data_IF_262725873100
#
_entry.id   IF_262725873100
#
_cell.length_a   1.000
_cell.length_b   1.000
_cell.length_c   1.000
_cell.angle_alpha   90.00
_cell.angle_beta   90.00
_cell.angle_gamma   90.00
#
_symmetry.space_group_name_H-M   'P 1'
#
loop_
_entity.id
_entity.type
_entity.pdbx_description
1 polymer ?
#
# COMPACT_ATOMS: atom_id res chain seq x y z
N UNK A 1 20.04 79.37 17.53
CA UNK A 1 18.66 79.37 17.43
C UNK A 1 18.36 78.06 16.01
N UNK A 2 18.63 77.08 16.37
CA UNK A 2 17.64 75.72 15.94
C UNK A 2 17.37 75.42 15.01
N UNK A 3 17.92 74.37 14.25
CA UNK A 3 17.65 73.24 13.27
C UNK A 3 15.88 72.71 13.27
N UNK A 4 15.08 72.94 12.51
CA UNK A 4 14.29 72.16 12.52
C UNK A 4 14.45 71.14 11.44
N UNK A 5 14.55 69.77 12.08
CA UNK A 5 14.98 68.79 11.05
C UNK A 5 13.35 68.18 11.17
N UNK A 6 12.72 68.28 9.85
CA UNK A 6 11.76 67.37 10.01
C UNK A 6 11.73 66.13 9.36
N UNK A 7 11.41 65.38 10.32
CA UNK A 7 11.50 63.86 10.18
C UNK A 7 10.66 63.26 9.14
N UNK A 8 11.91 62.48 8.33
CA UNK A 8 11.17 61.64 7.65
C UNK A 8 10.41 61.10 7.97
N UNK A 9 8.43 60.75 7.03
CA UNK A 9 7.95 59.91 7.64
C UNK A 9 8.49 58.23 6.91
N UNK A 10 9.00 57.88 7.68
CA UNK A 10 8.94 55.83 7.91
C UNK A 10 7.67 55.62 8.92
N UNK A 11 7.39 54.51 8.66
CA UNK A 11 5.91 53.51 8.96
C UNK A 11 5.22 53.51 7.62
N UNK A 12 4.21 52.18 7.55
CA UNK A 12 4.70 50.73 8.04
C UNK A 12 4.56 49.76 6.81
N UNK A 13 5.21 48.81 6.56
CA UNK A 13 5.03 47.68 5.77
C UNK A 13 3.52 47.53 6.30
N UNK A 14 2.65 47.56 4.71
CA UNK A 14 1.26 46.58 5.27
C UNK A 14 1.30 45.29 5.70
N UNK A 15 0.98 45.26 7.11
CA UNK A 15 0.47 44.17 7.47
C UNK A 15 -1.18 43.75 7.14
N UNK A 16 -0.96 43.12 6.12
CA UNK A 16 -2.48 42.96 5.14
C UNK A 16 -2.91 41.88 6.48
N UNK A 17 -4.01 41.46 7.03
CA UNK A 17 -4.47 40.68 8.04
C UNK A 17 -5.45 40.20 6.43
N UNK A 18 -5.25 38.43 6.52
CA UNK A 18 -6.39 37.82 6.33
C UNK A 18 -8.02 38.03 6.59
N UNK A 19 -9.30 38.42 5.77
CA UNK A 19 -10.33 38.68 5.90
C UNK A 19 -10.77 37.57 6.40
N UNK A 20 -11.86 37.64 7.20
CA UNK A 20 -12.85 36.53 7.37
C UNK A 20 -13.51 35.89 6.48
N UNK A 21 -13.60 36.76 5.90
CA UNK A 21 -14.62 35.96 4.45
C UNK A 21 -13.86 35.18 3.55
N UNK A 22 -12.60 35.77 3.34
CA UNK A 22 -11.63 34.93 2.38
C UNK A 22 -11.07 33.38 3.10
N UNK A 23 -11.40 33.42 4.51
CA UNK A 23 -11.21 31.92 4.95
C UNK A 23 -12.36 31.54 4.99
N UNK A 24 -13.47 31.88 5.40
CA UNK A 24 -14.50 31.26 4.89
C UNK A 24 -14.72 30.71 3.34
N UNK A 25 -14.34 31.39 2.15
CA UNK A 25 -14.16 30.77 1.05
C UNK A 25 -13.77 29.86 0.84
N UNK A 26 -12.31 29.73 1.40
CA UNK A 26 -10.80 28.76 1.20
C UNK A 26 -12.01 27.53 1.82
N UNK A 27 -12.42 27.47 3.08
CA UNK A 27 -12.50 26.34 3.14
C UNK A 27 -13.67 25.79 2.72
N UNK A 28 -14.80 26.17 2.48
CA UNK A 28 -16.02 25.84 1.48
C UNK A 28 -15.30 25.36 0.29
N UNK A 29 -13.98 26.08 -0.61
CA UNK A 29 -13.79 24.99 -1.78
C UNK A 29 -13.12 23.83 -1.50
N UNK A 30 -12.03 23.59 -0.11
CA UNK A 30 -11.84 22.39 0.50
C UNK A 30 -12.59 21.79 0.62
N UNK A 31 -14.03 22.42 1.02
CA UNK A 31 -15.18 20.82 1.71
C UNK A 31 -15.57 20.13 0.17
N UNK A 32 -16.03 21.31 -0.59
CA UNK A 32 -16.29 20.55 -1.84
C UNK A 32 -15.04 19.75 -2.70
N UNK A 33 -13.71 20.07 -3.24
CA UNK A 33 -13.16 19.44 -3.33
C UNK A 33 -12.89 18.00 -2.56
N UNK A 34 -12.35 18.07 -1.26
CA UNK A 34 -12.66 16.92 -0.06
C UNK A 34 -13.76 15.99 -0.29
N UNK A 35 -15.27 16.43 -0.62
CA UNK A 35 -16.23 15.53 -0.89
C UNK A 35 -15.89 14.67 -2.34
N UNK A 36 -15.45 15.02 -3.08
CA UNK A 36 -15.34 14.42 -4.48
C UNK A 36 -14.31 13.87 -4.40
N UNK A 37 -13.06 13.99 -3.89
CA UNK A 37 -11.72 13.02 -3.57
C UNK A 37 -11.67 12.06 -2.83
N UNK A 38 -12.17 12.08 -1.86
CA UNK A 38 -12.10 11.15 -0.89
C UNK A 38 -12.72 9.47 -1.06
N UNK A 39 -13.89 9.88 -1.83
CA UNK A 39 -14.35 8.40 -2.16
C UNK A 39 -13.63 7.93 -3.11
N UNK A 40 -12.91 8.98 -4.11
CA UNK A 40 -12.33 8.31 -5.23
C UNK A 40 -10.99 7.26 -4.52
N UNK A 41 -10.10 8.27 -3.81
CA UNK A 41 -8.56 8.04 -3.03
C UNK A 41 -9.02 7.22 -2.18
N UNK A 42 -9.98 6.12 -1.78
CA UNK A 42 -10.29 5.08 -1.37
C UNK A 42 -10.66 3.70 -1.75
N UNK A 43 -10.81 4.16 -3.02
CA UNK A 43 -10.68 3.05 -4.02
C UNK A 43 -9.68 2.60 -4.70
N UNK A 44 -9.10 4.34 -4.85
CA UNK A 44 -7.57 3.81 -5.37
C UNK A 44 -6.12 3.35 -4.84
N UNK A 45 -6.70 3.12 -3.15
CA UNK A 45 -5.59 2.82 -1.97
C UNK A 45 -6.24 1.31 -1.87
N UNK A 46 -7.71 1.14 -2.07
CA UNK A 46 -7.68 -0.39 -1.89
C UNK A 46 -6.98 -1.18 -3.26
N UNK A 47 -7.05 -0.58 -4.36
CA UNK A 47 -6.57 -1.39 -5.96
C UNK A 47 -5.14 -1.28 -5.86
N UNK A 48 -4.38 -0.49 -4.65
CA UNK A 48 -2.97 -0.23 -4.61
C UNK A 48 -2.23 -1.61 -3.39
N UNK A 49 -3.22 -1.84 -2.35
CA UNK A 49 -3.09 -2.68 -1.65
C UNK A 49 -3.38 -4.42 -1.97
N UNK A 50 -3.95 -3.87 -2.83
CA UNK A 50 -4.14 -5.26 -3.58
C UNK A 50 -3.39 -5.64 -4.51
N UNK A 51 -2.83 -4.72 -5.69
CA UNK A 51 -1.30 -4.82 -6.60
C UNK A 51 -0.52 -5.21 -5.81
N UNK A 52 0.06 -4.40 -4.52
CA UNK A 52 0.65 -4.62 -3.54
C UNK A 52 0.56 -5.97 -2.71
N UNK A 53 -0.22 -6.46 -2.49
CA UNK A 53 -0.37 -8.16 -1.72
C UNK A 53 0.21 -9.39 -3.08
N UNK A 54 -0.96 -9.33 -4.34
CA UNK A 54 -0.48 -9.86 -5.69
C UNK A 54 1.44 -9.89 -5.79
N UNK A 55 1.95 -8.41 -5.61
CA UNK A 55 3.39 -8.49 -5.82
C UNK A 55 4.03 -9.47 -5.31
N UNK A 56 3.64 -8.93 -3.93
CA UNK A 56 4.06 -9.58 -2.64
C UNK A 56 4.10 -11.25 -2.46
N UNK A 57 2.81 -11.62 -3.01
CA UNK A 57 2.79 -13.00 -3.08
C UNK A 57 3.43 -13.45 -4.67
N UNK A 58 3.63 -12.63 -5.58
CA UNK A 58 4.39 -13.66 -6.90
C UNK A 58 5.89 -13.53 -6.25
N UNK A 59 6.53 -12.46 -5.53
CA UNK A 59 8.06 -12.89 -4.47
C UNK A 59 7.99 -13.97 -4.05
N UNK A 60 6.94 -14.05 -2.96
CA UNK A 60 6.84 -15.30 -1.66
C UNK A 60 6.97 -16.33 -2.65
N UNK A 61 6.31 -16.56 -3.38
CA UNK A 61 6.57 -17.81 -4.30
C UNK A 61 7.99 -18.37 -5.20
N UNK A 62 8.70 -17.32 -5.40
CA UNK A 62 9.61 -16.85 -5.83
C UNK A 62 10.48 -17.62 -4.14
N UNK A 63 10.39 -16.87 -3.63
CA UNK A 63 11.52 -17.24 -1.92
C UNK A 63 11.02 -18.35 -1.41
N UNK A 64 9.68 -19.24 -1.20
CA UNK A 64 9.20 -20.31 -1.30
C UNK A 64 10.93 -21.27 -2.01
N UNK A 65 9.97 -21.49 -3.35
CA UNK A 65 11.27 -22.36 -4.02
C UNK A 65 13.13 -22.14 -4.14
N UNK A 66 13.66 -20.81 -3.87
CA UNK A 66 14.93 -21.09 -3.21
C UNK A 66 14.99 -21.48 -2.43
N UNK A 67 14.45 -21.17 -1.00
CA UNK A 67 14.71 -21.33 0.04
C UNK A 67 14.47 -23.33 0.10
N UNK A 68 13.72 -23.69 -0.14
CA UNK A 68 13.46 -24.78 -0.92
C UNK A 68 15.08 -25.76 -1.22
N UNK A 69 15.42 -25.08 -2.58
CA UNK A 69 16.39 -25.57 -3.30
C UNK A 69 17.40 -25.35 -1.96
N UNK A 70 17.48 -24.07 -0.97
CA UNK A 70 19.01 -24.70 -0.28
C UNK A 70 18.30 -25.22 0.75
N UNK A 71 17.31 -25.58 1.47
CA UNK A 71 17.31 -26.01 2.81
C UNK A 71 16.83 -28.13 2.60
N UNK A 72 16.16 -27.79 1.34
CA UNK A 72 15.39 -28.84 0.97
C UNK A 72 14.34 -29.04 2.18
N UNK A 73 13.40 -28.06 2.60
CA UNK A 73 12.29 -27.80 3.67
C UNK A 73 11.49 -27.02 3.09
N UNK A 74 9.95 -26.69 3.70
CA UNK A 74 9.34 -25.62 3.39
C UNK A 74 10.04 -24.69 3.93
N UNK A 75 9.11 -23.27 3.74
CA UNK A 75 9.87 -22.26 4.39
C UNK A 75 8.81 -21.87 5.78
N UNK A 76 9.60 -20.97 6.54
CA UNK A 76 8.90 -21.10 7.71
C UNK A 76 8.19 -20.17 7.98
N UNK A 77 7.69 -19.14 8.76
CA UNK A 77 7.56 -18.08 9.14
C UNK A 77 8.20 -17.20 9.42
N UNK A 78 8.15 -15.98 9.40
CA UNK A 78 9.46 -15.29 9.20
C UNK A 78 10.61 -15.86 8.34
N UNK A 79 10.92 -16.50 7.31
CA UNK A 79 11.98 -16.58 6.61
C UNK A 79 11.75 -15.68 5.46
N UNK A 80 10.77 -15.16 5.17
CA UNK A 80 10.47 -14.79 4.03
C UNK A 80 9.26 -13.09 4.08
N UNK A 81 9.57 -11.96 4.36
CA UNK A 81 9.12 -10.72 4.57
C UNK A 81 7.87 -10.80 3.57
N UNK A 82 8.46 -11.08 2.51
CA UNK A 82 7.30 -11.06 1.14
C UNK A 82 5.70 -12.01 1.55
N UNK A 83 6.74 -13.40 1.89
CA UNK A 83 5.52 -14.15 2.07
C UNK A 83 4.22 -13.76 3.31
N UNK A 84 5.48 -13.09 4.56
CA UNK A 84 4.77 -12.67 5.59
C UNK A 84 3.90 -11.48 5.70
N UNK A 85 3.98 -10.46 4.51
CA UNK A 85 3.03 -9.38 4.40
C UNK A 85 2.37 -9.74 3.50
N UNK A 86 1.47 -11.00 2.81
CA UNK A 86 0.70 -11.45 2.11
C UNK A 86 -0.90 -11.58 3.26
N UNK A 87 -1.67 -10.99 2.63
CA UNK A 87 -2.85 -10.66 3.53
C UNK A 87 -4.07 -11.34 2.72
N UNK A 88 -4.16 -11.27 1.33
CA UNK A 88 -5.37 -11.79 0.19
C UNK A 88 -5.20 -13.31 0.01
N UNK A 89 -3.87 -14.11 0.53
CA UNK A 89 -3.90 -15.24 0.16
C UNK A 89 -3.41 -16.60 1.30
N UNK A 90 -3.62 -17.44 1.50
CA UNK A 90 -3.16 -18.40 2.57
C UNK A 90 -2.51 -19.54 1.50
N UNK A 91 -1.11 -19.36 2.15
CA UNK A 91 -0.09 -20.37 1.62
C UNK A 91 -0.23 -22.28 2.48
N UNK A 92 -0.68 -23.08 2.08
CA UNK A 92 -0.59 -24.13 2.86
C UNK A 92 0.52 -25.06 2.11
N UNK A 93 1.00 -25.47 3.17
CA UNK A 93 2.38 -26.46 2.94
C UNK A 93 1.99 -27.53 2.90
N UNK A 94 2.60 -28.84 2.03
CA UNK A 94 2.37 -30.17 1.81
C UNK A 94 2.89 -31.01 2.88
N UNK A 95 2.61 -31.91 3.34
CA UNK A 95 2.97 -32.52 4.42
C UNK A 95 4.61 -33.08 4.04
N UNK A 96 4.77 -33.30 2.98
CA UNK A 96 6.31 -34.45 2.41
C UNK A 96 7.25 -33.25 2.19
N UNK A 97 7.00 -31.86 2.02
CA UNK A 97 7.93 -30.57 2.01
C UNK A 97 8.00 -30.85 0.51
N UNK A 98 6.71 -31.11 -0.67
CA UNK A 98 7.07 -30.89 -1.91
C UNK A 98 6.13 -30.12 -2.82
N UNK A 99 5.02 -29.91 -2.11
CA UNK A 99 4.55 -28.85 -2.78
C UNK A 99 3.79 -28.13 -1.40
N UNK A 100 3.11 -26.82 -2.01
CA UNK A 100 2.60 -25.43 -1.62
C UNK A 100 1.30 -25.72 -1.96
N UNK A 101 0.42 -24.73 -1.54
CA UNK A 101 -1.01 -24.23 -2.53
C UNK A 101 -0.99 -23.19 -1.98
N UNK A 102 -1.78 -22.43 -2.82
CA UNK A 102 -2.19 -20.64 -2.46
C UNK A 102 -3.12 -20.83 -3.32
N UNK A 103 -4.32 -20.15 -2.09
CA UNK A 103 -5.43 -19.74 -2.25
C UNK A 103 -5.81 -18.77 -1.72
N UNK A 104 -7.10 -18.03 -1.89
CA UNK A 104 -7.41 -16.76 -1.77
C UNK A 104 -7.71 -16.85 -0.11
N UNK A 105 -7.41 -15.80 0.63
CA UNK A 105 -7.66 -15.78 1.93
C UNK A 105 -9.44 -15.35 2.14
N UNK A 106 -9.92 -16.30 2.49
CA UNK A 106 -11.88 -15.93 2.91
C UNK A 106 -11.74 -14.60 4.00
N UNK A 107 -10.66 -14.74 4.48
CA UNK A 107 -10.87 -13.82 6.00
C UNK A 107 -9.89 -12.65 6.21
N UNK A 108 -9.34 -12.70 4.59
CA UNK A 108 -8.68 -11.23 4.37
C UNK A 108 -8.98 -9.80 4.42
N UNK A 109 -8.78 -8.66 4.41
CA UNK A 109 -8.89 -7.73 4.94
C UNK A 109 -9.77 -7.40 3.34
N UNK A 110 -10.85 -6.08 3.70
CA UNK A 110 -12.48 -5.99 2.78
C UNK A 110 -11.60 -5.94 1.42
N UNK A 111 -10.32 -5.52 1.25
CA UNK A 111 -9.93 -4.75 -0.12
C UNK A 111 -9.42 -5.83 -0.84
N UNK A 112 -9.21 -7.00 0.25
CA UNK A 112 -9.00 -8.80 -1.28
C UNK A 112 -10.38 -9.25 -1.26
N UNK A 113 -11.31 -8.87 -1.59
CA UNK A 113 -12.93 -9.17 -1.96
C UNK A 113 -12.76 -9.43 -3.47
N UNK A 114 -11.90 -8.99 -4.38
CA UNK A 114 -11.74 -9.18 -5.77
C UNK A 114 -10.26 -9.60 -6.42
N UNK A 115 -9.53 -10.46 -4.96
CA UNK A 115 -8.25 -11.05 -5.15
C UNK A 115 -8.39 -11.99 -6.36
N UNK A 116 -9.46 -12.67 -6.82
CA UNK A 116 -10.08 -13.91 -6.94
C UNK A 116 -9.89 -13.58 -9.03
N UNK A 117 -10.40 -12.31 -9.23
CA UNK A 117 -10.27 -11.53 -10.46
C UNK A 117 -8.98 -10.92 -10.86
N UNK A 118 -7.96 -10.27 -10.10
CA UNK A 118 -6.79 -9.58 -10.33
C UNK A 118 -5.66 -10.61 -9.99
N UNK A 119 -6.32 -11.58 -9.40
CA UNK A 119 -5.00 -12.34 -8.78
C UNK A 119 -5.22 -13.98 -8.89
N UNK A 120 -6.06 -14.02 -9.10
CA UNK A 120 -6.26 -15.53 -9.12
C UNK A 120 -5.40 -16.64 -9.84
N UNK A 121 -5.00 -16.07 -11.07
CA UNK A 121 -3.79 -16.68 -11.58
C UNK A 121 -2.64 -17.15 -10.74
N UNK A 122 -2.44 -16.89 -10.16
CA UNK A 122 -1.18 -17.07 -8.40
C UNK A 122 -2.18 -18.19 -7.77
N UNK A 123 -3.39 -18.35 -7.79
CA UNK A 123 -4.11 -19.74 -6.87
C UNK A 123 -3.55 -21.29 -7.52
N UNK A 124 -3.32 -21.84 -6.82
CA UNK A 124 -2.55 -23.26 -7.54
C UNK A 124 -1.65 -24.08 -6.56
N UNK A 125 -1.64 -25.33 -6.96
CA UNK A 125 -0.50 -26.24 -6.30
C UNK A 125 0.48 -26.11 -6.78
N UNK A 126 1.49 -25.46 -6.09
CA UNK A 126 3.31 -25.34 -6.94
C UNK A 126 3.97 -26.41 -6.20
N UNK A 127 4.42 -27.22 -7.07
CA UNK A 127 5.00 -28.38 -7.52
C UNK A 127 6.82 -28.24 -6.57
N UNK A 128 7.52 -28.12 -5.47
CA UNK A 128 8.59 -27.71 -5.33
C UNK A 128 9.86 -28.98 -5.39
N UNK A 129 9.80 -29.72 -6.64
CA UNK A 129 10.38 -30.97 -7.18
C UNK A 129 11.69 -30.44 -7.61
N UNK A 130 13.00 -31.14 -7.15
CA UNK A 130 14.09 -30.50 -7.85
C UNK A 130 14.58 -29.29 -7.17
N UNK A 131 15.12 -28.70 -8.69
CA UNK A 131 15.47 -27.35 -8.43
C UNK A 131 14.53 -26.25 -8.81
N UNK A 132 13.43 -25.89 -8.85
CA UNK A 132 12.51 -25.74 -9.94
C UNK A 132 11.28 -25.60 -8.90
N UNK A 133 10.41 -24.29 -9.09
CA UNK A 133 8.67 -24.95 -8.76
C UNK A 133 7.80 -24.54 -10.24
N UNK A 134 6.79 -25.79 -10.22
CA UNK A 134 5.74 -25.63 -11.38
C UNK A 134 4.30 -25.58 -11.01
N UNK A 135 3.69 -25.16 -11.46
CA UNK A 135 2.24 -25.02 -11.52
C UNK A 135 1.62 -26.08 -11.96
#
# INVERSE_FOLDING_TARGET
>A
MNTHYEETPTISAIREGFTMIELIFVIIVIGILAAIALPRLAAVRDDAELAKDVSNMRVCIGDVGSHYTSTGHNLAAGDSESCDNVVCYTITYGTDNSDFTVTANPDGAEFCSNIVEFGGYLEGTYQVKGTGISL
#
